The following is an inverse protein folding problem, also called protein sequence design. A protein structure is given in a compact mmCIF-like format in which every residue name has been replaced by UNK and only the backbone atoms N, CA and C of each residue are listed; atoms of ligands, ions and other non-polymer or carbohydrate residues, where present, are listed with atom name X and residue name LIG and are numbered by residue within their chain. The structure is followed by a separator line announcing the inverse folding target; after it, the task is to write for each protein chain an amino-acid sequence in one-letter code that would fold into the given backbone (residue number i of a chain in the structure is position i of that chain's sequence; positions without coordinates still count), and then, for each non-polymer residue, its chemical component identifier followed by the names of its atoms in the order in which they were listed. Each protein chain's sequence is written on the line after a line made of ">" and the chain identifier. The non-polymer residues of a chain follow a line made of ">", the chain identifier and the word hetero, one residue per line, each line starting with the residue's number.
data_IF_065725483516
#
_entry.id   IF_065725483516
#
_cell.length_a   1.000
_cell.length_b   1.000
_cell.length_c   1.000
_cell.angle_alpha   90.00
_cell.angle_beta   90.00
_cell.angle_gamma   90.00
#
_symmetry.space_group_name_H-M   'P 1'
#
loop_
_entity.id
_entity.type
_entity.pdbx_description
1 polymer ?
#
# COMPACT_ATOMS: atom_id res chain seq x y z
N UNK A 1 -3.55 -8.26 -11.24
CA UNK A 1 -2.89 -8.58 -9.96
C UNK A 1 -3.14 -9.63 -8.95
N UNK A 2 -2.32 -10.52 -8.62
CA UNK A 2 -2.71 -11.39 -7.68
C UNK A 2 -3.69 -10.83 -6.67
N UNK A 3 -4.48 -11.21 -6.04
CA UNK A 3 -5.60 -10.33 -4.79
C UNK A 3 -4.94 -10.93 -3.56
N UNK A 4 -3.84 -11.61 -3.43
CA UNK A 4 -2.68 -12.18 -2.33
C UNK A 4 -1.75 -10.52 -2.27
N UNK A 5 -1.27 -10.28 -3.45
CA UNK A 5 -0.44 -9.21 -3.24
C UNK A 5 -1.11 -7.87 -2.66
N UNK A 6 -2.54 -7.48 -3.45
CA UNK A 6 -3.19 -6.34 -3.23
C UNK A 6 -3.33 -6.50 -1.49
N UNK A 7 -4.07 -7.76 -0.75
CA UNK A 7 -4.20 -8.00 0.42
C UNK A 7 -2.56 -7.60 1.01
N UNK A 8 -1.84 -7.90 0.67
CA UNK A 8 -0.42 -7.61 1.60
C UNK A 8 0.21 -6.31 1.39
N UNK A 9 0.08 -5.70 -0.07
CA UNK A 9 0.22 -3.97 -0.08
C UNK A 9 -0.81 -3.13 0.87
N UNK A 10 -2.17 -3.68 0.88
CA UNK A 10 -3.09 -2.76 1.69
C UNK A 10 -2.47 -2.70 3.30
N UNK A 11 -2.56 -4.29 4.08
CA UNK A 11 -1.68 -3.86 5.27
C UNK A 11 -0.87 -3.70 5.23
N UNK A 12 0.16 -3.61 4.49
CA UNK A 12 1.80 -2.79 5.02
C UNK A 12 1.39 -1.11 4.71
N UNK A 13 0.47 -0.96 4.26
CA UNK A 13 0.12 0.69 4.05
C UNK A 13 -0.70 0.99 5.02
N UNK A 14 -1.47 0.03 6.05
CA UNK A 14 -2.52 0.45 7.29
C UNK A 14 -1.43 0.53 8.43
N UNK A 15 -0.20 -0.26 8.12
CA UNK A 15 0.76 -0.26 9.12
C UNK A 15 1.56 0.62 9.13
N UNK A 16 1.80 1.75 8.60
CA UNK A 16 2.64 2.90 8.00
C UNK A 16 4.00 2.27 6.96
N UNK A 17 3.98 1.19 6.68
CA UNK A 17 5.75 0.71 5.73
C UNK A 17 5.83 1.92 4.76
N UNK A 18 6.96 2.22 4.99
CA UNK A 18 7.49 3.41 4.00
C UNK A 18 7.11 2.58 2.46
N UNK A 19 7.22 2.78 1.24
CA UNK A 19 6.41 2.94 -0.09
C UNK A 19 7.85 1.70 -0.74
N UNK A 20 8.91 2.39 -0.51
CA UNK A 20 10.17 1.27 -0.76
C UNK A 20 10.45 0.03 -0.26
N UNK A 21 9.92 0.05 1.10
CA UNK A 21 10.31 -1.28 1.59
C UNK A 21 8.78 -2.48 1.24
N UNK A 22 7.71 -1.59 0.78
CA UNK A 22 6.60 -2.47 0.20
C UNK A 22 6.99 -3.36 -1.31
N UNK A 23 7.84 -2.32 -2.23
CA UNK A 23 8.83 -2.49 -3.18
C UNK A 23 9.47 -3.82 -3.07
N UNK A 24 9.97 -3.73 -2.39
CA UNK A 24 11.08 -4.99 -1.98
C UNK A 24 10.66 -6.17 -1.37
N UNK A 25 9.64 -6.23 -0.68
CA UNK A 25 8.46 -7.33 -0.28
C UNK A 25 7.89 -7.67 -0.99
N UNK A 26 7.23 -6.90 -1.85
CA UNK A 26 5.84 -7.54 -2.92
C UNK A 26 7.19 -7.35 -4.55
N UNK A 27 7.67 -6.73 -4.62
CA UNK A 27 8.09 -6.54 -6.06
C UNK A 27 7.31 -6.08 -6.87
N UNK A 28 6.21 -4.92 -6.38
CA UNK A 28 5.89 -4.39 -7.09
C UNK A 28 6.25 -2.82 -7.19
N UNK A 29 6.11 -2.16 -8.01
CA UNK A 29 6.74 -0.91 -8.79
C UNK A 29 6.14 0.24 -7.51
N UNK A 30 6.80 1.10 -6.91
CA UNK A 30 5.97 2.20 -6.19
C UNK A 30 5.04 2.83 -6.85
N UNK A 31 5.11 2.73 -8.22
CA UNK A 31 4.32 3.68 -8.22
C UNK A 31 2.45 3.62 -8.33
N UNK A 32 3.01 1.83 -8.69
CA UNK A 32 1.58 1.32 -8.51
C UNK A 32 1.28 1.21 -6.65
N UNK A 33 1.80 1.47 -5.30
CA UNK A 33 1.77 1.37 -4.10
C UNK A 33 1.18 2.71 -4.32
N UNK A 34 1.86 3.83 -4.65
CA UNK A 34 1.38 5.28 -4.52
C UNK A 34 0.11 5.42 -5.16
N UNK A 35 -0.49 4.64 -5.90
CA UNK A 35 -1.72 4.89 -6.68
C UNK A 35 -2.72 4.41 -5.39
N UNK A 36 -2.36 3.02 -5.00
CA UNK A 36 -3.49 2.30 -3.87
C UNK A 36 -3.56 2.75 -2.53
N UNK A 37 -2.26 3.74 -2.15
CA UNK A 37 -2.29 4.78 -0.90
C UNK A 37 -2.83 5.81 -1.22
N UNK A 38 -3.03 6.16 -2.06
CA UNK A 38 -3.97 7.44 -2.62
C UNK A 38 -5.82 7.06 -3.06
N UNK A 39 -5.97 6.01 -3.27
CA UNK A 39 -7.35 5.32 -3.71
C UNK A 39 -7.69 5.07 -2.22
N UNK A 40 -7.22 4.61 -0.84
CA UNK A 40 -6.79 4.17 0.31
C UNK A 40 -7.66 5.63 0.82
N UNK A 41 -6.87 6.79 0.54
CA UNK A 41 -6.77 8.04 1.31
C UNK A 41 -8.37 8.82 1.22
N UNK A 42 -8.66 8.02 0.17
CA UNK A 42 -10.02 9.18 -0.38
C UNK A 42 -10.89 8.94 0.57
N UNK A 43 -11.10 8.35 1.71
CA UNK A 43 -11.92 7.72 2.70
C UNK A 43 -11.82 7.45 3.58
N UNK A 44 -10.37 7.41 4.70
CA UNK A 44 -10.54 7.00 5.48
C UNK A 44 -9.90 8.13 6.40
N UNK A 45 -10.29 8.50 7.07
CA UNK A 45 -9.43 10.05 8.59
C UNK A 45 -8.75 8.43 8.37
N UNK A 46 -7.34 8.85 9.08
CA UNK A 46 -6.49 8.16 9.90
C UNK A 46 -5.72 9.56 10.82
N UNK A 47 -6.30 9.87 12.05
CA UNK A 47 -5.57 10.99 12.77
C UNK A 47 -6.67 10.19 14.19
N UNK A 48 -6.08 9.73 15.06
CA UNK A 48 -6.84 9.71 16.51
C UNK A 48 -5.54 9.31 17.55
#
# INVERSE_FOLDING_TARGET
>A
MKPELLTTIRTLLEQGAPQREIERFTGVDRKTIRRYQRANSSGVATGA
#
